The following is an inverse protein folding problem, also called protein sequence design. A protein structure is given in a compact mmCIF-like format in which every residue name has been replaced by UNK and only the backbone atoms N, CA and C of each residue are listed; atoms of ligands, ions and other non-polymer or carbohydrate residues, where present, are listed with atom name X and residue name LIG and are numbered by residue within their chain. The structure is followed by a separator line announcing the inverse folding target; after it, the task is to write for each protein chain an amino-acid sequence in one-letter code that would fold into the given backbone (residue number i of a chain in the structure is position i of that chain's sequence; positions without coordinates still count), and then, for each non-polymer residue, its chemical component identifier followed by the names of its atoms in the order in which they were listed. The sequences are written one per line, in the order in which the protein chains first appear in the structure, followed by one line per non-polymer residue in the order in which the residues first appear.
data_IF_930337592547
#
_entry.id   IF_930337592547
#
_cell.length_a   1.000
_cell.length_b   1.000
_cell.length_c   1.000
_cell.angle_alpha   90.00
_cell.angle_beta   90.00
_cell.angle_gamma   90.00
#
_symmetry.space_group_name_H-M   'P 1'
#
loop_
_entity.id
_entity.type
_entity.pdbx_description
1 polymer ?
#
# COMPACT_ATOMS: atom_id res chain seq x y z
N UNK A 1 -7.87 -1.64 44.46
CA UNK A 1 -7.89 -0.39 43.69
C UNK A 1 -8.13 -0.57 42.21
N UNK A 2 -9.47 -0.38 42.37
CA UNK A 2 -10.42 -0.29 40.79
C UNK A 2 -9.74 0.89 40.30
N UNK A 3 -9.25 0.16 39.09
CA UNK A 3 -9.20 1.37 37.67
C UNK A 3 -10.41 1.11 37.17
N UNK A 4 -10.98 2.43 36.93
CA UNK A 4 -12.20 2.51 35.96
C UNK A 4 -11.96 2.38 34.56
N UNK A 5 -12.68 1.22 34.23
CA UNK A 5 -13.01 1.50 32.49
C UNK A 5 -12.97 2.99 31.86
N UNK A 6 -11.99 3.16 30.93
CA UNK A 6 -12.75 4.39 30.01
C UNK A 6 -13.62 4.55 29.39
N UNK A 7 -14.21 5.26 29.30
CA UNK A 7 -15.41 5.27 28.50
C UNK A 7 -15.42 5.01 27.08
N UNK A 8 -16.31 4.43 26.11
CA UNK A 8 -16.99 4.62 24.98
C UNK A 8 -16.41 5.28 23.73
N UNK A 9 -16.44 6.54 24.57
CA UNK A 9 -15.90 7.91 24.00
C UNK A 9 -14.31 8.28 23.98
N UNK A 10 -13.42 7.58 24.86
CA UNK A 10 -12.02 7.67 25.06
C UNK A 10 -11.40 6.43 24.39
N UNK A 11 -12.30 5.19 24.09
CA UNK A 11 -11.46 4.58 23.33
C UNK A 11 -11.90 4.67 21.87
N UNK A 12 -13.00 5.31 21.26
CA UNK A 12 -12.81 5.86 20.42
C UNK A 12 -11.95 7.28 19.66
N UNK A 13 -11.69 8.21 20.92
CA UNK A 13 -10.68 8.92 20.98
C UNK A 13 -9.13 8.36 20.95
N UNK A 14 -9.12 7.25 21.68
CA UNK A 14 -7.51 6.41 21.44
C UNK A 14 -7.65 5.47 20.01
N UNK A 15 -8.59 4.74 19.23
CA UNK A 15 -8.66 5.10 17.81
C UNK A 15 -8.56 5.88 16.94
N UNK A 16 -8.60 7.11 17.37
CA UNK A 16 -8.63 7.81 16.05
C UNK A 16 -7.24 8.33 16.58
N UNK A 17 -6.68 8.59 17.58
CA UNK A 17 -5.28 9.16 17.45
C UNK A 17 -4.60 8.39 17.47
N UNK A 18 -4.44 7.01 17.85
CA UNK A 18 -3.74 5.65 17.13
C UNK A 18 -3.76 5.89 15.53
N UNK A 19 -4.86 5.50 14.79
CA UNK A 19 -4.56 6.34 13.38
C UNK A 19 -4.56 7.39 12.76
N UNK A 20 -4.42 8.46 13.47
CA UNK A 20 -3.47 9.72 13.57
C UNK A 20 -2.28 9.70 13.61
N UNK A 21 -2.08 8.64 14.75
CA UNK A 21 -0.02 8.62 15.15
C UNK A 21 0.08 7.98 14.22
N UNK A 22 -0.68 6.77 13.06
CA UNK A 22 -0.22 5.85 12.59
C UNK A 22 -0.05 6.79 11.28
N UNK A 23 -0.94 7.57 10.64
CA UNK A 23 -0.74 8.59 9.56
C UNK A 23 0.33 9.34 9.43
N UNK A 24 0.33 9.80 10.74
CA UNK A 24 1.38 10.77 10.82
C UNK A 24 2.87 9.86 10.89
N UNK A 25 3.08 8.53 11.20
CA UNK A 25 4.69 7.98 11.41
C UNK A 25 4.53 7.64 9.82
N UNK A 26 3.92 7.18 9.11
CA UNK A 26 3.63 7.13 7.94
C UNK A 26 3.99 8.40 6.75
N UNK A 27 3.45 9.44 7.43
CA UNK A 27 3.48 10.73 6.12
C UNK A 27 5.11 11.15 6.58
N UNK A 28 5.95 10.64 8.30
CA UNK A 28 7.08 11.13 8.39
C UNK A 28 7.94 10.38 7.84
N UNK A 29 7.81 9.44 7.36
CA UNK A 29 8.99 8.12 6.74
C UNK A 29 8.64 8.80 5.01
N UNK A 30 7.50 9.52 4.69
CA UNK A 30 7.32 9.96 3.07
C UNK A 30 7.61 11.37 2.92
N UNK A 31 7.89 12.34 4.16
CA UNK A 31 8.62 13.08 4.21
C UNK A 31 10.34 13.17 4.33
N UNK A 32 10.76 11.73 4.95
CA UNK A 32 12.15 11.93 5.73
C UNK A 32 13.27 12.45 4.26
N UNK A 33 14.04 13.52 4.12
CA UNK A 33 14.65 13.84 3.14
C UNK A 33 15.99 12.91 2.79
N UNK A 34 15.09 12.44 1.43
CA UNK A 34 16.50 11.06 1.48
C UNK A 34 17.86 12.03 1.00
N UNK A 35 19.01 11.26 2.37
CA UNK A 35 19.71 11.87 2.16
C UNK A 35 20.71 11.97 1.07
N UNK A 36 20.63 13.26 0.07
CA UNK A 36 21.54 13.73 -0.73
C UNK A 36 23.05 13.07 -0.46
N UNK A 37 24.02 12.76 -0.81
CA UNK A 37 25.31 12.78 -0.58
C UNK A 37 25.56 14.20 -1.03
N UNK A 38 25.51 14.91 -0.11
CA UNK A 38 27.03 16.30 -0.35
C UNK A 38 28.08 15.88 -0.69
N UNK A 39 28.27 16.62 -2.00
CA UNK A 39 29.07 16.83 -2.99
C UNK A 39 30.37 17.17 -2.04
N UNK A 40 31.45 16.43 -1.16
CA UNK A 40 32.20 16.95 -0.19
C UNK A 40 33.62 16.86 -0.93
N UNK A 41 34.10 17.94 -1.12
CA UNK A 41 35.26 18.54 -1.77
C UNK A 41 36.70 17.51 -1.17
N UNK A 42 37.40 17.11 -2.04
CA UNK A 42 38.43 15.99 -1.75
C UNK A 42 39.31 16.66 -0.63
N UNK A 43 39.11 16.04 0.56
CA UNK A 43 40.21 16.62 1.32
C UNK A 43 41.83 16.05 1.14
N UNK A 44 42.73 16.53 1.52
CA UNK A 44 44.01 15.82 1.36
C UNK A 44 44.31 14.90 2.00
N UNK A 45 44.86 13.54 1.23
CA UNK A 45 45.35 12.30 2.14
C UNK A 45 46.14 12.50 3.83
N UNK A 46 45.63 11.76 4.49
CA UNK A 46 46.15 11.82 5.84
C UNK A 46 47.10 11.40 5.91
N UNK A 47 48.65 11.84 6.81
CA UNK A 47 49.56 10.92 6.49
C UNK A 47 49.50 9.32 6.94
N UNK A 48 50.32 8.36 7.00
CA UNK A 48 50.30 6.94 7.08
C UNK A 48 49.96 6.54 8.55
N UNK A 49 49.11 6.20 9.02
CA UNK A 49 48.99 5.78 10.73
C UNK A 49 49.94 4.22 10.84
N UNK A 50 50.81 4.20 11.69
CA UNK A 50 51.50 3.15 11.87
C UNK A 50 50.07 2.10 12.19
N UNK A 51 50.71 1.15 11.93
CA UNK A 51 50.12 -0.36 12.01
C UNK A 51 50.06 -0.62 13.41
N UNK A 52 48.18 -0.80 14.07
CA UNK A 52 48.57 -1.09 15.29
C UNK A 52 48.35 -2.76 15.50
N UNK A 53 49.00 -3.16 16.54
CA UNK A 53 48.90 -4.41 16.11
C UNK A 53 47.12 -5.37 16.79
N UNK A 54 47.05 -6.39 16.11
CA UNK A 54 45.55 -6.98 15.95
C UNK A 54 45.40 -7.07 17.66
N UNK A 55 44.38 -6.19 18.51
CA UNK A 55 43.85 -6.50 19.36
C UNK A 55 42.62 -7.50 19.50
N UNK A 56 42.90 -8.74 19.47
CA UNK A 56 41.68 -9.29 19.97
C UNK A 56 40.42 -8.56 20.54
N UNK A 57 39.66 -7.95 20.14
CA UNK A 57 38.63 -7.37 20.53
C UNK A 57 37.27 -6.65 18.71
N UNK A 58 37.47 -8.19 18.48
CA UNK A 58 36.19 -8.49 17.32
C UNK A 58 34.99 -7.29 17.71
N UNK A 59 35.11 -6.24 17.21
CA UNK A 59 33.59 -5.94 17.04
C UNK A 59 33.33 -6.57 15.76
N UNK A 60 33.38 -7.78 15.28
CA UNK A 60 32.58 -8.57 14.51
C UNK A 60 31.40 -7.95 14.68
N UNK A 61 30.66 -8.34 14.04
CA UNK A 61 29.03 -8.32 13.61
C UNK A 61 28.94 -10.00 13.77
N UNK A 62 29.30 -10.45 14.74
CA UNK A 62 28.84 -11.59 14.65
C UNK A 62 27.43 -12.02 15.08
N UNK A 63 26.71 -12.54 14.34
CA UNK A 63 25.31 -12.57 14.12
C UNK A 63 26.09 -13.81 14.93
N UNK A 64 25.72 -14.23 16.23
CA UNK A 64 24.97 -15.26 16.95
C UNK A 64 24.06 -16.47 16.61
N UNK A 65 23.95 -16.77 15.62
CA UNK A 65 22.34 -17.50 15.14
C UNK A 65 21.76 -18.43 16.59
N UNK A 66 23.00 -18.80 17.52
CA UNK A 66 22.40 -19.78 18.66
C UNK A 66 22.67 -19.00 20.03
N UNK A 67 21.78 -19.01 21.13
CA UNK A 67 22.11 -18.62 22.35
C UNK A 67 22.35 -19.54 22.93
N UNK A 68 22.73 -19.59 23.98
CA UNK A 68 22.76 -20.12 25.17
C UNK A 68 22.36 -21.05 25.31
N UNK A 69 21.56 -21.86 24.61
CA UNK A 69 20.70 -22.79 25.23
C UNK A 69 19.51 -23.41 23.73
N UNK A 70 20.55 -23.24 22.68
CA UNK A 70 20.15 -23.65 21.16
C UNK A 70 19.01 -22.83 20.42
N UNK A 71 18.38 -22.07 21.62
CA UNK A 71 17.25 -21.10 21.10
C UNK A 71 17.99 -19.84 20.21
N UNK A 72 17.57 -19.63 19.09
CA UNK A 72 17.43 -18.37 18.29
C UNK A 72 17.93 -17.23 19.17
N UNK A 73 19.24 -16.51 19.16
CA UNK A 73 20.03 -15.42 19.60
C UNK A 73 18.86 -14.63 19.68
N UNK A 74 18.90 -13.57 21.00
CA UNK A 74 18.04 -12.33 21.27
C UNK A 74 18.24 -11.31 20.39
N UNK A 75 19.20 -11.22 20.03
CA UNK A 75 19.54 -10.44 18.67
C UNK A 75 19.18 -10.90 17.73
N UNK A 76 19.21 -11.71 16.83
CA UNK A 76 18.85 -12.36 15.85
C UNK A 76 17.00 -12.72 15.65
N UNK A 77 16.38 -12.35 16.48
CA UNK A 77 14.83 -12.19 16.76
C UNK A 77 14.53 -11.16 16.74
N UNK A 78 15.23 -10.32 17.68
CA UNK A 78 15.16 -8.96 17.46
C UNK A 78 15.33 -8.08 15.97
N UNK A 79 16.26 -8.71 15.85
CA UNK A 79 16.71 -8.05 14.23
C UNK A 79 15.53 -9.18 13.27
N UNK A 80 14.98 -10.09 13.02
CA UNK A 80 13.99 -10.09 12.17
C UNK A 80 12.90 -9.32 12.65
N UNK A 81 12.45 -8.83 13.98
CA UNK A 81 11.43 -8.49 14.20
C UNK A 81 11.31 -6.98 13.81
N UNK A 82 12.70 -6.20 13.72
CA UNK A 82 12.55 -4.88 12.99
C UNK A 82 12.26 -4.67 11.72
N UNK A 83 12.63 -6.04 10.69
CA UNK A 83 12.84 -6.31 9.51
C UNK A 83 11.35 -6.55 9.15
N UNK A 84 10.81 -7.54 9.73
CA UNK A 84 9.19 -7.34 9.66
C UNK A 84 8.68 -6.45 10.12
N UNK A 85 8.66 -5.41 10.92
CA UNK A 85 7.76 -4.33 11.32
C UNK A 85 8.15 -3.10 10.50
N UNK A 86 9.31 -3.55 9.33
CA UNK A 86 9.25 -2.47 8.46
C UNK A 86 8.54 -2.35 7.17
N UNK A 87 8.14 -3.80 6.87
CA UNK A 87 7.53 -4.13 6.07
C UNK A 87 5.53 -4.43 6.17
N UNK A 88 5.70 -4.75 7.37
CA UNK A 88 4.08 -4.85 8.13
C UNK A 88 3.08 -3.08 7.83
N UNK A 89 3.73 -2.39 7.45
CA UNK A 89 2.76 -1.15 6.72
C UNK A 89 2.40 -1.44 5.15
N UNK A 90 3.31 -1.85 4.51
CA UNK A 90 3.47 -2.36 3.32
C UNK A 90 2.61 -3.20 2.51
N UNK A 91 2.59 -4.13 3.31
CA UNK A 91 2.15 -5.37 3.57
C UNK A 91 0.01 -5.01 3.88
N UNK A 92 0.49 -4.64 4.90
CA UNK A 92 -1.32 -4.38 5.22
C UNK A 92 -1.99 -3.19 4.08
N UNK A 93 -1.48 -2.38 3.53
CA UNK A 93 -1.91 -1.48 2.34
C UNK A 93 -2.34 -2.72 0.86
N UNK A 94 -1.68 -3.39 0.94
CA UNK A 94 -1.99 -4.35 -0.40
C UNK A 94 -3.30 -5.31 -0.16
N UNK A 95 -3.01 -6.08 1.36
CA UNK A 95 -4.79 -6.52 1.75
C UNK A 95 -5.56 -5.73 1.73
N UNK A 96 -5.86 -4.20 1.29
CA UNK A 96 -6.91 -3.44 1.75
C UNK A 96 -7.20 -2.91 0.21
N UNK A 97 -7.97 -2.30 0.02
CA UNK A 97 -8.63 -1.27 -1.34
C UNK A 97 -7.43 -0.70 -1.79
N UNK A 98 -6.69 -0.44 -0.57
CA UNK A 98 -5.49 0.88 -1.35
C UNK A 98 -4.91 0.48 -2.94
N UNK A 99 -4.44 -0.87 -3.50
CA UNK A 99 -3.74 -1.21 -4.52
C UNK A 99 -4.60 -0.64 -5.44
N UNK A 100 -5.55 -1.33 -6.09
CA UNK A 100 -6.93 -0.90 -6.63
C UNK A 100 -7.06 0.46 -7.22
N UNK A 101 -7.37 1.13 -5.84
CA UNK A 101 -7.53 3.03 -5.90
C UNK A 101 -6.55 3.85 -6.55
N UNK A 102 -5.38 3.20 -5.25
CA UNK A 102 -4.14 3.80 -6.12
C UNK A 102 -3.19 3.55 -7.79
N UNK A 103 -3.92 2.49 -8.39
CA UNK A 103 -3.52 2.40 -9.42
C UNK A 103 -4.23 3.04 -10.50
N UNK A 104 -5.75 3.13 -9.90
CA UNK A 104 -6.54 3.87 -11.03
C UNK A 104 -6.38 5.37 -11.27
N UNK A 105 -5.84 6.13 -10.08
CA UNK A 105 -5.89 7.32 -9.81
C UNK A 105 -4.46 7.40 -10.71
N UNK A 106 -3.64 6.62 -10.72
CA UNK A 106 -2.18 7.18 -11.30
C UNK A 106 -2.46 7.00 -12.54
N UNK A 107 -3.29 5.83 -13.25
CA UNK A 107 -3.63 5.79 -14.78
C UNK A 107 -4.34 6.84 -15.35
N UNK A 108 -4.97 7.25 -14.37
CA UNK A 108 -6.22 8.88 -14.58
C UNK A 108 -5.34 9.80 -15.17
N UNK A 109 -3.93 10.52 -14.16
CA UNK A 109 -3.52 10.91 -13.86
C UNK A 109 -2.44 10.76 -15.42
N UNK A 110 -2.04 9.87 -16.25
CA UNK A 110 -1.27 9.23 -16.86
C UNK A 110 -2.35 9.64 -18.71
N UNK A 111 -3.15 9.35 -17.93
CA UNK A 111 -4.45 9.90 -19.05
C UNK A 111 -4.52 11.38 -19.70
N UNK A 112 -4.82 12.05 -18.78
CA UNK A 112 -4.72 13.32 -18.53
C UNK A 112 -3.59 14.01 -19.16
N UNK A 113 -2.39 13.51 -19.36
CA UNK A 113 -1.24 13.88 -19.71
C UNK A 113 -0.33 14.91 -19.28
N UNK A 114 -0.66 15.03 -17.86
CA UNK A 114 -0.17 15.69 -16.72
C UNK A 114 1.40 15.30 -16.22
N UNK A 115 2.54 15.65 -16.49
CA UNK A 115 3.82 15.00 -16.23
C UNK A 115 3.97 14.77 -14.62
N UNK A 116 3.36 15.78 -14.10
CA UNK A 116 3.86 15.73 -12.10
C UNK A 116 2.32 16.55 -11.43
N UNK A 117 1.57 16.78 -12.07
CA UNK A 117 -0.13 17.17 -11.03
C UNK A 117 -1.20 16.09 -11.15
N UNK A 118 -1.41 15.45 -10.78
CA UNK A 118 -1.21 15.36 -9.24
C UNK A 118 0.33 14.92 -8.86
N UNK A 119 0.96 15.06 -7.93
CA UNK A 119 2.17 14.76 -7.27
C UNK A 119 1.64 12.88 -6.64
N UNK A 120 2.75 11.83 -6.94
CA UNK A 120 2.41 11.04 -6.73
C UNK A 120 2.34 10.91 -4.84
N UNK A 121 2.40 11.79 -4.09
CA UNK A 121 1.95 11.95 -2.63
C UNK A 121 0.57 11.87 -2.51
N UNK A 122 0.43 12.83 -3.14
CA UNK A 122 -1.39 13.42 -3.25
C UNK A 122 -1.72 12.39 -4.18
N UNK A 123 -1.56 11.42 -5.12
CA UNK A 123 -2.52 10.54 -5.17
C UNK A 123 -2.27 8.96 -3.85
N UNK A 124 -0.97 8.76 -3.49
CA UNK A 124 -1.42 8.10 -2.21
C UNK A 124 -1.71 8.45 -0.67
N UNK A 125 -1.84 9.42 -0.96
CA UNK A 125 -2.95 10.16 0.09
C UNK A 125 -4.46 9.95 -0.10
N UNK A 126 -4.90 10.33 -1.25
CA UNK A 126 -6.14 10.10 -1.40
C UNK A 126 -6.38 8.92 -1.44
N UNK A 127 -5.48 8.08 -2.62
CA UNK A 127 -5.88 6.59 -2.44
C UNK A 127 -6.07 6.03 -0.60
N UNK A 128 -5.20 6.50 0.16
CA UNK A 128 -5.36 5.95 1.36
C UNK A 128 -6.75 6.35 2.05
N UNK A 129 -7.20 7.81 2.47
CA UNK A 129 -8.19 8.05 2.63
C UNK A 129 -9.49 7.28 2.09
N UNK A 130 -9.65 7.24 0.84
CA UNK A 130 -10.45 6.48 0.13
C UNK A 130 -10.46 4.92 0.59
N UNK A 131 -9.54 3.87 0.90
CA UNK A 131 -8.72 2.68 1.11
C UNK A 131 -9.83 2.98 2.84
N UNK A 132 -9.22 3.88 3.73
CA UNK A 132 -9.95 4.25 5.19
C UNK A 132 -11.56 4.11 4.77
N UNK A 133 -11.93 4.49 3.97
CA UNK A 133 -13.19 5.13 3.66
C UNK A 133 -13.92 3.53 4.08
N UNK A 134 -13.42 2.77 2.44
CA UNK A 134 -14.15 1.66 2.26
C UNK A 134 -14.17 0.69 2.37
N UNK A 135 -12.62 0.36 3.96
CA UNK A 135 -12.43 -0.55 4.94
C UNK A 135 -12.87 -0.42 6.40
N UNK A 136 -13.59 0.86 6.35
CA UNK A 136 -14.45 0.78 7.48
C UNK A 136 -15.08 -0.08 8.21
N UNK A 137 -16.10 -0.67 7.55
CA UNK A 137 -16.69 -2.19 8.19
C UNK A 137 -15.95 -2.66 8.68
N UNK A 138 -14.78 -3.72 7.69
CA UNK A 138 -13.41 -4.56 8.15
C UNK A 138 -12.88 -3.82 9.27
N UNK A 139 -12.46 -2.56 9.47
CA UNK A 139 -11.92 -2.38 11.00
C UNK A 139 -12.78 -2.11 12.06
N UNK A 140 -13.87 -2.17 11.67
CA UNK A 140 -15.13 -2.15 12.63
C UNK A 140 -15.15 -3.64 13.20
N UNK A 141 -15.46 -4.67 12.72
CA UNK A 141 -15.22 -5.80 12.88
C UNK A 141 -13.88 -6.50 13.24
N UNK A 142 -12.90 -6.39 13.03
CA UNK A 142 -11.44 -6.46 13.53
C UNK A 142 -11.11 -5.53 14.94
N UNK A 143 -11.78 -4.52 14.69
CA UNK A 143 -11.74 -3.99 16.30
C UNK A 143 -12.56 -4.81 17.63
N UNK A 144 -13.80 -5.16 17.24
CA UNK A 144 -14.61 -5.87 17.81
C UNK A 144 -14.14 -7.51 18.02
N UNK A 145 -13.49 -8.13 17.45
CA UNK A 145 -13.41 -9.82 17.40
C UNK A 145 -11.22 -10.02 17.95
N UNK A 146 -11.01 -8.92 17.63
CA UNK A 146 -9.75 -9.14 17.86
C UNK A 146 -9.11 -8.01 18.97
N UNK A 147 -9.43 -6.67 18.76
CA UNK A 147 -8.61 -5.77 19.44
C UNK A 147 -8.81 -5.40 20.84
N UNK A 148 -10.73 -5.07 21.25
CA UNK A 148 -11.07 -5.37 21.98
C UNK A 148 -10.65 -6.27 23.33
N UNK A 149 -10.97 -8.02 22.78
CA UNK A 149 -10.79 -8.86 23.87
C UNK A 149 -9.06 -9.05 24.03
N UNK A 150 -8.02 -8.61 23.33
CA UNK A 150 -6.62 -8.51 23.74
C UNK A 150 -6.36 -7.36 24.55
N UNK A 151 -7.14 -6.37 24.18
CA UNK A 151 -6.83 -5.29 25.33
C UNK A 151 -7.61 -5.33 26.17
N UNK A 152 -8.78 -6.13 26.64
CA UNK A 152 -9.47 -6.47 27.78
C UNK A 152 -8.24 -7.88 28.57
N UNK A 153 -7.25 -8.46 27.98
CA UNK A 153 -7.10 -9.95 28.38
C UNK A 153 -7.69 -10.95 28.27
N UNK A 154 -8.11 -11.13 27.69
CA UNK A 154 -9.23 -11.97 27.46
C UNK A 154 -8.80 -13.14 26.54
N UNK A 155 -7.95 -12.56 25.65
CA UNK A 155 -7.67 -13.84 24.79
C UNK A 155 -5.93 -13.37 24.62
N UNK A 156 -5.23 -14.35 23.56
CA UNK A 156 -3.93 -14.22 23.90
C UNK A 156 -3.51 -12.92 22.41
N UNK A 157 -2.14 -12.71 22.19
CA UNK A 157 -2.04 -12.47 21.12
C UNK A 157 -2.08 -12.77 19.72
N UNK A 158 -1.64 -14.23 20.05
CA UNK A 158 -1.97 -15.20 18.44
C UNK A 158 -3.46 -15.44 18.11
N UNK A 159 -4.34 -15.53 19.36
CA UNK A 159 -5.85 -15.51 19.30
C UNK A 159 -6.26 -13.89 18.37
N UNK A 160 -6.11 -13.35 19.01
CA UNK A 160 -6.44 -11.78 18.37
C UNK A 160 -5.66 -12.11 16.96
N UNK A 161 -4.57 -12.42 16.54
CA UNK A 161 -4.49 -12.20 15.09
C UNK A 161 -5.18 -13.18 14.09
N UNK A 162 -5.71 -14.27 14.80
CA UNK A 162 -6.14 -15.27 13.69
C UNK A 162 -7.33 -15.17 14.04
N UNK A 163 -8.18 -14.29 15.22
CA UNK A 163 -9.56 -13.45 14.66
C UNK A 163 -9.85 -12.56 13.93
N UNK A 164 -8.37 -11.79 14.15
CA UNK A 164 -8.66 -10.91 13.17
C UNK A 164 -8.27 -10.69 11.60
N UNK A 165 -7.74 -11.66 11.42
CA UNK A 165 -7.71 -12.33 10.17
C UNK A 165 -8.73 -12.77 9.54
N UNK A 166 -10.16 -12.65 9.92
CA UNK A 166 -11.36 -13.66 9.27
C UNK A 166 -11.70 -12.23 8.52
N UNK A 167 -11.93 -10.97 9.13
CA UNK A 167 -12.69 -10.16 8.85
C UNK A 167 -11.83 -9.55 7.31
N UNK A 168 -10.91 -9.78 7.09
CA UNK A 168 -9.71 -9.27 6.32
C UNK A 168 -10.03 -10.39 5.45
N UNK A 169 -9.88 -11.68 5.52
CA UNK A 169 -9.92 -12.91 4.69
C UNK A 169 -11.31 -12.93 3.94
N UNK A 170 -12.13 -12.65 4.24
CA UNK A 170 -13.76 -12.32 3.69
C UNK A 170 -14.00 -10.97 3.14
N UNK A 171 -13.24 -10.11 3.03
CA UNK A 171 -12.83 -8.65 2.15
C UNK A 171 -12.23 -9.61 0.82
N UNK A 172 -10.77 -9.79 1.00
CA UNK A 172 -10.02 -10.40 0.02
C UNK A 172 -10.83 -11.15 -0.95
N UNK A 173 -11.64 -12.18 -0.31
CA UNK A 173 -12.38 -13.29 -1.04
C UNK A 173 -13.49 -12.63 -1.48
N UNK A 174 -14.39 -11.80 -1.55
CA UNK A 174 -15.40 -11.02 -1.78
C UNK A 174 -14.79 -10.31 -3.32
N UNK A 175 -13.53 -9.69 -3.11
CA UNK A 175 -12.76 -9.06 -4.42
C UNK A 175 -11.96 -9.78 -5.21
N UNK A 176 -11.65 -11.23 -4.41
CA UNK A 176 -10.55 -11.99 -5.38
C UNK A 176 -11.35 -12.93 -6.54
N UNK A 177 -10.90 -12.77 -7.35
CA UNK A 177 -11.60 -13.86 -8.99
C UNK A 177 -11.19 -15.17 -8.58
N UNK A 178 -12.42 -16.19 -8.56
CA UNK A 178 -12.02 -17.56 -8.43
C UNK A 178 -10.87 -18.10 -9.26
N UNK A 179 -10.72 -17.63 -11.07
CA UNK A 179 -9.62 -17.88 -11.74
C UNK A 179 -8.35 -17.39 -11.24
N UNK A 180 -7.90 -16.38 -10.78
CA UNK A 180 -6.82 -15.74 -10.20
C UNK A 180 -6.34 -16.63 -8.86
N UNK A 181 -7.87 -16.92 -8.15
CA UNK A 181 -7.32 -17.92 -6.55
C UNK A 181 -6.97 -18.95 -6.95
N UNK A 182 -7.60 -19.54 -8.28
CA UNK A 182 -7.43 -20.99 -8.53
C UNK A 182 -5.76 -21.32 -9.63
N UNK A 183 -5.10 -20.24 -10.30
CA UNK A 183 -4.21 -19.54 -10.66
C UNK A 183 -3.02 -19.72 -9.34
N UNK A 184 -3.37 -19.38 -8.13
CA UNK A 184 -2.17 -19.04 -7.56
C UNK A 184 -2.23 -20.33 -6.56
N UNK A 185 -3.28 -21.01 -6.01
CA UNK A 185 -3.56 -22.50 -5.83
C UNK A 185 -3.00 -23.50 -6.45
N UNK A 186 -2.79 -23.40 -8.13
CA UNK A 186 -1.89 -24.53 -8.99
C UNK A 186 -0.69 -24.37 -8.47
N UNK A 187 -0.63 -23.03 -9.06
CA UNK A 187 1.33 -23.02 -8.65
C UNK A 187 1.87 -22.63 -7.61
N UNK A 188 1.48 -23.00 -6.31
CA UNK A 188 1.30 -23.55 -4.89
C UNK A 188 1.88 -25.18 -5.10
N UNK A 189 1.28 -26.10 -6.16
CA UNK A 189 1.14 -26.97 -5.82
C UNK A 189 -0.03 -27.92 -4.88
N UNK A 190 -0.63 -26.49 -4.37
CA UNK A 190 -1.80 -27.26 -3.04
C UNK A 190 -2.78 -27.52 -3.98
N UNK A 191 -3.43 -28.90 -3.24
CA UNK A 191 -5.04 -29.53 -3.45
C UNK A 191 -5.96 -28.63 -3.52
N UNK A 192 -7.11 -28.78 -4.30
CA UNK A 192 -8.19 -27.88 -4.55
C UNK A 192 -8.78 -27.59 -3.17
N UNK A 193 -8.98 -26.48 -2.58
CA UNK A 193 -9.80 -26.29 -1.42
C UNK A 193 -11.05 -26.37 -1.33
N UNK A 194 -11.96 -27.27 -0.28
CA UNK A 194 -13.01 -27.52 -0.59
C UNK A 194 -13.98 -26.39 -0.34
N UNK A 195 -13.28 -25.62 0.08
CA UNK A 195 -14.52 -23.93 0.57
C UNK A 195 -13.27 -22.81 0.18
N UNK A 196 -13.97 -21.95 -0.24
CA UNK A 196 -12.77 -20.30 -0.57
C UNK A 196 -12.04 -20.13 1.09
N UNK A 197 -12.80 -20.57 1.75
CA UNK A 197 -12.23 -19.89 3.14
C UNK A 197 -11.05 -20.79 3.58
N UNK A 198 -10.81 -21.80 3.20
CA UNK A 198 -9.66 -22.77 3.60
C UNK A 198 -8.29 -22.67 2.86
N UNK A 199 -8.50 -21.29 2.15
CA UNK A 199 -7.30 -20.97 1.31
C UNK A 199 -6.20 -20.10 2.49
N UNK A 200 -4.84 -20.70 2.18
CA UNK A 200 -4.30 -20.13 3.52
C UNK A 200 -3.56 -18.36 2.90
N UNK A 201 -3.60 -17.38 3.44
CA UNK A 201 -3.29 -16.48 3.43
C UNK A 201 -2.27 -16.03 2.25
N UNK A 202 -1.10 -17.00 2.71
CA UNK A 202 0.23 -16.93 1.68
C UNK A 202 -0.01 -17.12 0.27
N UNK A 203 -1.19 -17.78 -0.10
CA UNK A 203 -2.06 -17.80 -1.42
C UNK A 203 -3.09 -16.53 -2.17
N UNK A 204 -4.02 -16.25 -1.18
CA UNK A 204 -5.12 -15.74 -1.09
C UNK A 204 -4.28 -14.32 -1.35
N UNK A 205 -3.55 -14.00 -0.54
CA UNK A 205 -2.85 -11.96 -1.05
C UNK A 205 -2.96 -11.58 -1.77
N UNK A 206 -1.61 -12.70 -2.98
CA UNK A 206 -1.10 -12.25 -3.77
C UNK A 206 -2.39 -12.76 -5.16
N UNK A 207 -3.07 -13.37 -4.90
CA UNK A 207 -4.38 -13.50 -6.08
C UNK A 207 -5.15 -12.55 -5.43
N UNK A 208 -5.56 -12.31 -5.11
CA UNK A 208 -6.09 -10.38 -4.51
C UNK A 208 -5.64 -9.69 -5.08
N UNK A 209 -4.43 -9.43 -4.51
CA UNK A 209 -3.29 -8.52 -5.22
C UNK A 209 -3.43 -8.67 -6.52
N UNK A 210 -3.38 -9.43 -7.79
CA UNK A 210 -3.26 -9.77 -9.06
C UNK A 210 -4.89 -9.22 -9.59
N UNK A 211 -6.34 -9.82 -9.06
CA UNK A 211 -7.50 -9.42 -9.31
C UNK A 211 -7.47 -7.98 -9.26
N UNK A 212 -7.16 -7.34 -8.06
CA UNK A 212 -7.33 -5.87 -7.41
C UNK A 212 -6.71 -4.96 -8.90
N UNK A 213 -5.26 -5.48 -9.27
CA UNK A 213 -4.74 -5.02 -10.29
C UNK A 213 -5.29 -4.93 -11.77
N UNK A 214 -5.58 -6.07 -12.30
CA UNK A 214 -6.71 -6.31 -12.81
C UNK A 214 -7.94 -5.62 -13.18
N UNK A 215 -8.25 -5.31 -12.11
CA UNK A 215 -9.79 -4.50 -11.61
C UNK A 215 -9.31 -3.18 -12.08
N UNK A 216 -8.29 -2.42 -11.67
CA UNK A 216 -7.77 -1.34 -11.63
C UNK A 216 -7.42 -1.03 -13.33
N UNK A 217 -6.43 -1.64 -13.69
CA UNK A 217 -6.41 -1.84 -15.26
C UNK A 217 -7.46 -1.58 -16.33
N UNK A 218 -8.34 -2.27 -15.78
CA UNK A 218 -9.77 -2.13 -16.35
C UNK A 218 -10.72 -0.69 -16.22
N UNK A 219 -10.88 -0.86 -15.25
CA UNK A 219 -11.23 0.79 -15.28
C UNK A 219 -10.61 1.86 -15.84
N UNK A 220 -9.02 1.77 -15.28
CA UNK A 220 -8.26 2.37 -15.89
C UNK A 220 -8.23 2.80 -17.52
N UNK A 221 -8.17 1.69 -18.02
CA UNK A 221 -8.83 1.66 -19.59
C UNK A 221 -9.47 2.21 -19.98
N UNK A 222 -11.05 1.97 -19.46
CA UNK A 222 -12.20 2.50 -19.18
C UNK A 222 -11.84 4.16 -19.29
N UNK A 223 -10.88 4.72 -18.57
CA UNK A 223 -10.75 6.11 -18.31
C UNK A 223 -9.84 6.36 -19.21
N UNK A 224 -9.09 6.08 -19.98
CA UNK A 224 -7.94 6.18 -21.06
C UNK A 224 -8.95 6.68 -22.58
N UNK A 225 -9.86 5.86 -22.43
CA UNK A 225 -10.89 5.95 -23.72
C UNK A 225 -11.12 7.41 -24.02
N UNK A 226 -11.56 8.30 -23.73
CA UNK A 226 -12.07 9.43 -23.70
C UNK A 226 -11.43 10.12 -24.55
N UNK A 227 -9.98 10.41 -23.64
CA UNK A 227 -8.55 11.01 -23.86
C UNK A 227 -7.83 10.67 -25.07
N UNK A 228 -8.09 9.57 -25.24
CA UNK A 228 -7.28 8.69 -26.11
C UNK A 228 -7.86 9.54 -27.60
N UNK A 229 -9.44 9.37 -27.43
CA UNK A 229 -10.01 10.22 -28.64
C UNK A 229 -9.86 11.41 -28.94
N UNK A 230 -9.86 12.04 -27.80
CA UNK A 230 -9.51 13.87 -27.78
C UNK A 230 -7.86 13.51 -28.39
N UNK A 231 -6.68 13.14 -28.42
CA UNK A 231 -5.16 12.90 -28.75
C UNK A 231 -5.88 13.09 -29.85
N UNK A 232 -6.70 11.68 -30.58
CA UNK A 232 -6.24 11.04 -31.61
C UNK A 232 -6.59 11.89 -32.78
N UNK A 233 -7.98 12.82 -32.76
CA UNK A 233 -8.39 14.13 -33.27
C UNK A 233 -7.49 15.22 -33.29
N UNK A 234 -6.81 15.93 -32.18
CA UNK A 234 -5.99 16.95 -32.07
C UNK A 234 -4.40 16.43 -32.85
N UNK A 235 -4.23 15.42 -33.10
CA UNK A 235 -3.34 14.77 -34.00
C UNK A 235 -3.74 14.66 -35.46
N UNK A 236 -4.82 14.13 -35.58
CA UNK A 236 -5.00 14.12 -37.10
C UNK A 236 -4.90 15.71 -37.70
N UNK A 237 -5.77 16.85 -36.64
CA UNK A 237 -6.12 18.04 -37.31
C UNK A 237 -4.76 18.54 -37.27
N UNK A 238 -3.59 18.45 -36.44
CA UNK A 238 -2.36 19.52 -36.50
C UNK A 238 -1.64 18.78 -37.98
N UNK A 239 -1.65 17.48 -38.31
CA UNK A 239 -1.01 16.67 -39.50
C UNK A 239 -1.76 17.44 -40.84
N UNK A 240 -3.26 17.58 -40.66
CA UNK A 240 -3.93 18.33 -41.76
C UNK A 240 -3.25 19.70 -41.72
N UNK A 241 -2.66 20.38 -41.14
CA UNK A 241 -2.31 22.05 -41.36
C UNK A 241 -0.79 21.91 -41.24
N UNK A 242 -0.06 20.50 -41.19
CA UNK A 242 1.34 20.78 -41.67
C UNK A 242 2.36 20.78 -40.57
N UNK A 243 1.67 20.53 -39.40
CA UNK A 243 2.45 20.81 -38.52
C UNK A 243 2.96 19.77 -37.84
N UNK A 244 3.72 18.92 -38.27
CA UNK A 244 4.43 17.95 -37.70
C UNK A 244 5.57 18.21 -37.01
N UNK A 245 6.10 18.97 -36.26
CA UNK A 245 7.09 19.51 -35.27
C UNK A 245 6.36 19.40 -34.17
N UNK A 246 5.22 19.91 -33.81
CA UNK A 246 4.66 20.23 -32.68
C UNK A 246 4.25 18.50 -31.82
N UNK A 247 4.31 18.37 -30.50
CA UNK A 247 3.92 16.98 -29.80
C UNK A 247 2.04 17.41 -29.89
N UNK A 248 1.56 16.38 -30.30
CA UNK A 248 0.05 16.71 -30.83
C UNK A 248 -0.26 16.49 -28.76
N UNK A 249 0.55 15.60 -28.19
CA UNK A 249 -0.43 15.76 -26.59
C UNK A 249 -0.17 17.13 -25.83
N UNK A 250 1.17 17.74 -25.98
CA UNK A 250 0.60 19.14 -25.58
C UNK A 250 -0.10 20.31 -26.01
N UNK A 251 -0.79 19.76 -27.32
CA UNK A 251 -2.21 20.84 -27.75
C UNK A 251 -3.28 19.98 -27.35
N UNK A 252 -3.14 18.79 -26.94
CA UNK A 252 -4.61 18.37 -26.32
C UNK A 252 -4.81 18.59 -25.05
N UNK A 253 -3.87 18.86 -24.56
CA UNK A 253 -3.83 18.69 -22.77
C UNK A 253 -4.82 20.00 -21.94
N UNK A 254 -5.15 20.90 -22.51
CA UNK A 254 -5.94 21.82 -22.29
C UNK A 254 -6.96 21.63 -22.28
N UNK A 255 -7.51 20.69 -23.46
CA UNK A 255 -8.81 20.03 -23.99
C UNK A 255 -9.29 18.64 -23.25
N UNK A 256 -7.96 18.16 -22.81
CA UNK A 256 -8.51 16.84 -21.84
C UNK A 256 -8.91 17.61 -20.24
N UNK A 257 -8.00 18.56 -20.37
CA UNK A 257 -8.68 19.17 -18.39
C UNK A 257 -9.24 19.77 -18.93
N UNK A 258 -9.82 20.78 -19.82
CA UNK A 258 -11.14 21.15 -19.82
C UNK A 258 -12.27 20.33 -19.57
N UNK A 259 -12.33 18.91 -20.38
CA UNK A 259 -13.31 17.60 -20.12
C UNK A 259 -13.12 17.22 -18.96
N UNK A 260 -12.32 16.94 -18.85
CA UNK A 260 -11.99 16.26 -17.31
C UNK A 260 -12.74 17.10 -16.18
N UNK A 261 -12.90 18.44 -15.75
CA UNK A 261 -13.42 19.66 -15.13
C UNK A 261 -15.08 19.30 -15.42
N UNK A 262 -15.01 19.81 -16.89
CA UNK A 262 -16.62 19.50 -17.03
C UNK A 262 -17.26 18.84 -16.58
N UNK A 263 -17.13 17.70 -16.66
CA UNK A 263 -17.91 16.48 -15.86
C UNK A 263 -17.53 15.89 -14.49
N UNK A 264 -16.77 16.67 -13.96
CA UNK A 264 -16.41 16.24 -12.92
C UNK A 264 -15.80 15.13 -12.36
N UNK A 265 -14.78 15.34 -12.84
CA UNK A 265 -13.96 13.79 -13.49
C UNK A 265 -13.12 13.31 -11.88
N UNK A 266 -13.40 13.88 -11.16
CA UNK A 266 -12.69 13.00 -10.03
C UNK A 266 -13.77 12.77 -9.36
N UNK A 267 -14.97 13.40 -9.27
CA UNK A 267 -15.79 12.93 -8.48
C UNK A 267 -16.48 11.41 -9.38
N UNK A 268 -16.81 11.43 -10.53
CA UNK A 268 -17.38 10.61 -11.53
C UNK A 268 -15.95 9.30 -11.34
N UNK A 269 -14.68 8.99 -10.86
CA UNK A 269 -13.82 8.23 -10.89
C UNK A 269 -13.94 8.01 -9.09
N UNK A 270 -13.97 8.31 -8.52
CA UNK A 270 -14.46 8.31 -7.02
C UNK A 270 -15.28 7.28 -6.64
N UNK A 271 -16.15 8.22 -7.06
CA UNK A 271 -17.91 7.13 -7.24
C UNK A 271 -17.48 5.59 -7.79
N UNK A 272 -16.86 5.57 -9.07
CA UNK A 272 -17.00 4.64 -9.85
C UNK A 272 -16.02 3.41 -8.99
N UNK A 273 -15.13 3.79 -7.91
CA UNK A 273 -14.26 3.34 -7.43
C UNK A 273 -14.76 2.80 -5.76
N UNK A 274 -15.51 3.21 -5.06
CA UNK A 274 -16.27 3.58 -4.17
C UNK A 274 -17.15 2.25 -4.62
N UNK A 275 -18.19 2.23 -5.46
CA UNK A 275 -18.83 1.72 -6.30
C UNK A 275 -18.50 0.12 -6.45
N UNK A 276 -16.94 0.02 -6.70
CA UNK A 276 -16.33 -1.20 -7.01
C UNK A 276 -16.43 -1.74 -6.03
N UNK A 277 -16.19 -1.22 -4.25
CA UNK A 277 -16.20 -2.13 -3.69
C UNK A 277 -17.59 -2.59 -3.37
N UNK A 278 -18.13 -1.80 -3.28
CA UNK A 278 -19.69 -1.59 -2.41
C UNK A 278 -20.36 -2.97 -2.99
N UNK A 279 -21.00 -3.78 -2.42
CA UNK A 279 -21.66 -4.98 -1.89
C UNK A 279 -23.31 -4.18 -2.66
N UNK A 280 -23.43 -4.88 -3.96
CA UNK A 280 -24.85 -4.11 -4.26
C UNK A 280 -25.94 -4.97 -3.49
#
# INVERSE_FOLDING_TARGET
MTRALPSRRALRVAVLVGAVLLLVAVATVLLAPHAGAAVVDPTDPAPPTQPVDPQDGGSTLSVEINGPNGEPSSSLVTLVGITLLSLAPTLLLMMTSFTKIFVVLALTRNALGTATVPPNMVLAGLALFLSLFVMWPVFGEINDAAVQPYLDGTTTFSQALDAGAVPLREFMLAHTREEDLALMTRAADLENPATPVDVPLTTLVPAFVISELRAAFIIGFVVFVPFLVIDLVVAAALMSMGMMMLPPTMISLPFKLLLFVLVDGWGLITTSLIGSYGMG
#
